data_IF_576151296594
#
_entry.id   IF_576151296594
#
_cell.length_a   1.000
_cell.length_b   1.000
_cell.length_c   1.000
_cell.angle_alpha   90.00
_cell.angle_beta   90.00
_cell.angle_gamma   90.00
#
_symmetry.space_group_name_H-M   'P 1'
#
loop_
_entity.id
_entity.type
_entity.pdbx_description
1 polymer ?
#
# COMPACT_ATOMS: atom_id res chain seq x y z
N UNK A 1 27.81 -12.47 3.50
CA UNK A 1 27.44 -13.34 2.46
C UNK A 1 28.22 -12.65 1.14
N UNK A 2 28.66 -13.75 0.32
CA UNK A 2 29.62 -14.00 -0.74
C UNK A 2 28.98 -13.43 -1.65
N UNK A 3 28.96 -12.05 -2.73
CA UNK A 3 28.50 -11.75 -3.87
C UNK A 3 28.26 -13.02 -4.94
N UNK A 4 29.20 -13.72 -5.22
CA UNK A 4 29.29 -15.44 -5.91
C UNK A 4 28.42 -16.08 -6.15
N UNK A 5 27.28 -16.35 -4.46
CA UNK A 5 26.25 -16.42 -3.43
C UNK A 5 25.08 -16.00 -3.71
N UNK A 6 24.70 -14.41 -4.16
CA UNK A 6 23.63 -13.92 -4.11
C UNK A 6 23.09 -14.00 -5.14
N UNK A 7 22.13 -13.90 -4.77
CA UNK A 7 20.90 -14.12 -6.50
C UNK A 7 20.59 -12.80 -6.80
N UNK A 8 21.70 -12.26 -7.63
CA UNK A 8 21.30 -11.07 -8.30
C UNK A 8 21.50 -10.76 -9.69
N UNK A 9 20.62 -10.84 -10.37
CA UNK A 9 20.48 -11.35 -12.21
C UNK A 9 20.36 -9.95 -12.54
N UNK A 10 22.05 -9.43 -12.70
CA UNK A 10 21.98 -8.14 -13.36
C UNK A 10 21.91 -8.77 -14.92
N UNK A 11 21.47 -7.48 -16.09
CA UNK A 11 21.01 -7.23 -17.29
C UNK A 11 21.97 -6.32 -17.68
N UNK A 12 23.01 -6.84 -18.96
CA UNK A 12 23.86 -5.83 -19.51
C UNK A 12 23.56 -5.07 -20.29
N UNK A 13 22.03 -4.94 -20.94
CA UNK A 13 21.51 -3.65 -21.23
C UNK A 13 20.55 -3.37 -20.86
N UNK A 14 19.50 -2.14 -21.65
CA UNK A 14 18.50 -1.88 -20.73
C UNK A 14 17.06 -2.55 -21.49
N UNK A 15 16.62 -2.97 -20.77
CA UNK A 15 15.02 -3.46 -21.36
C UNK A 15 14.66 -2.86 -22.60
N UNK A 16 14.19 -3.06 -23.56
CA UNK A 16 13.36 -2.23 -24.47
C UNK A 16 11.74 -1.36 -24.06
N UNK A 17 11.46 -1.90 -23.23
CA UNK A 17 10.14 -1.20 -22.48
C UNK A 17 10.41 -0.53 -21.45
N UNK A 18 11.88 -0.20 -20.71
CA UNK A 18 12.13 1.21 -19.45
C UNK A 18 12.47 2.17 -20.25
N UNK A 19 11.57 2.83 -20.57
CA UNK A 19 11.90 3.99 -20.77
C UNK A 19 12.40 5.31 -19.70
N UNK A 20 11.87 5.27 -18.51
CA UNK A 20 12.67 6.22 -17.67
C UNK A 20 14.25 5.46 -17.13
N UNK A 21 14.84 6.28 -16.76
CA UNK A 21 16.26 5.83 -16.29
C UNK A 21 16.16 4.85 -14.64
N UNK A 22 14.97 5.20 -13.74
CA UNK A 22 14.87 4.51 -12.52
C UNK A 22 14.58 2.82 -12.70
N UNK A 23 13.66 3.05 -13.70
CA UNK A 23 13.21 1.86 -14.26
C UNK A 23 14.54 0.93 -14.83
N UNK A 24 15.25 1.54 -15.91
CA UNK A 24 16.12 0.79 -16.78
C UNK A 24 17.03 0.17 -15.40
N UNK A 25 17.37 1.27 -14.15
CA UNK A 25 18.79 1.04 -13.69
C UNK A 25 17.96 -0.07 -12.51
N UNK A 26 16.63 -0.29 -12.29
CA UNK A 26 16.07 -1.49 -11.14
C UNK A 26 16.64 -2.40 -11.80
N UNK A 27 15.99 -2.62 -13.08
CA UNK A 27 15.90 -3.44 -14.11
C UNK A 27 17.25 -4.23 -14.53
N UNK A 28 18.18 -3.57 -14.19
CA UNK A 28 19.38 -4.00 -14.65
C UNK A 28 20.59 -4.46 -13.36
N UNK A 29 20.20 -3.84 -12.27
CA UNK A 29 20.42 -4.43 -10.77
C UNK A 29 20.18 -5.13 -10.56
N UNK A 30 19.17 -5.54 -11.28
CA UNK A 30 18.08 -7.20 -10.55
C UNK A 30 17.82 -6.58 -9.34
N UNK A 31 17.16 -5.67 -9.18
CA UNK A 31 16.35 -5.38 -8.10
C UNK A 31 15.12 -5.40 -8.32
N UNK A 32 14.26 -5.37 -9.33
CA UNK A 32 13.05 -5.74 -9.83
C UNK A 32 12.98 -6.83 -10.79
N UNK A 33 12.03 -7.49 -10.84
CA UNK A 33 11.91 -8.19 -12.41
C UNK A 33 10.25 -8.06 -13.02
N UNK A 34 9.69 -7.85 -13.83
CA UNK A 34 8.15 -7.73 -14.24
C UNK A 34 7.51 -8.88 -14.26
N UNK A 35 6.50 -9.31 -13.85
CA UNK A 35 5.67 -10.38 -13.59
C UNK A 35 4.71 -10.41 -14.77
N UNK A 36 4.15 -9.45 -14.45
CA UNK A 36 3.15 -8.74 -15.58
C UNK A 36 2.67 -7.39 -16.34
N UNK A 37 2.02 -6.05 -16.68
CA UNK A 37 2.51 -4.81 -16.96
C UNK A 37 1.87 -4.58 -15.95
N UNK A 38 2.56 -3.20 -14.91
CA UNK A 38 2.38 -3.20 -13.46
C UNK A 38 2.29 -4.10 -12.23
N UNK A 39 2.99 -5.17 -12.59
CA UNK A 39 3.34 -6.09 -11.76
C UNK A 39 4.69 -6.10 -11.47
N UNK A 40 5.46 -6.62 -10.32
CA UNK A 40 6.67 -6.74 -10.23
C UNK A 40 7.17 -7.85 -9.02
N UNK A 41 7.66 -8.73 -9.66
CA UNK A 41 8.78 -8.96 -8.28
C UNK A 41 9.82 -8.51 -7.86
N UNK A 42 9.94 -8.16 -6.66
CA UNK A 42 11.23 -7.97 -6.19
C UNK A 42 11.85 -8.64 -5.44
N UNK A 43 13.26 -8.65 -6.15
CA UNK A 43 14.47 -9.55 -6.39
C UNK A 43 15.14 -9.54 -4.55
N UNK A 44 15.73 -10.09 -4.20
CA UNK A 44 16.74 -10.49 -3.24
C UNK A 44 17.69 -8.73 -2.46
N UNK A 45 17.86 -7.70 -3.49
CA UNK A 45 18.48 -6.86 -3.32
C UNK A 45 17.49 -5.48 -3.50
N UNK A 46 16.19 -5.49 -4.19
CA UNK A 46 15.35 -4.50 -4.12
C UNK A 46 14.51 -4.75 -2.88
N UNK A 47 14.19 -5.67 -2.57
CA UNK A 47 13.27 -6.18 -1.39
C UNK A 47 13.98 -5.64 -0.50
N UNK A 48 15.44 -5.82 0.04
CA UNK A 48 16.30 -5.29 1.32
C UNK A 48 16.45 -3.73 1.16
N UNK A 49 16.43 -3.18 -0.12
CA UNK A 49 16.15 -1.39 0.01
C UNK A 49 15.03 -1.72 0.33
N UNK A 50 13.52 -1.65 0.02
CA UNK A 50 12.33 -1.75 0.27
C UNK A 50 11.77 -2.36 1.90
N UNK A 51 12.69 -3.21 2.27
CA UNK A 51 12.41 -3.18 3.76
C UNK A 51 13.53 -2.10 4.73
N UNK A 52 14.48 -1.31 4.09
CA UNK A 52 15.15 -0.53 4.72
C UNK A 52 13.98 0.97 4.96
N UNK A 53 13.39 1.39 3.58
CA UNK A 53 12.81 2.38 3.58
C UNK A 53 11.36 1.85 4.68
N UNK A 54 10.68 0.76 4.70
CA UNK A 54 9.67 -0.07 5.01
C UNK A 54 10.10 -0.10 6.93
N UNK A 55 11.42 0.17 7.13
CA UNK A 55 11.81 0.36 9.05
C UNK A 55 11.72 2.12 8.90
N UNK A 56 12.57 2.87 8.47
CA UNK A 56 12.28 4.27 8.53
C UNK A 56 11.33 4.50 8.54
N UNK A 57 10.04 4.39 7.34
CA UNK A 57 8.52 5.01 7.91
C UNK A 57 8.16 4.51 9.24
N UNK A 58 8.57 3.23 9.89
CA UNK A 58 7.87 2.60 10.80
C UNK A 58 8.68 3.64 12.68
N UNK A 59 9.92 3.66 12.33
CA UNK A 59 10.54 4.10 13.31
C UNK A 59 9.53 5.57 12.95
N UNK A 60 9.68 6.26 12.10
CA UNK A 60 9.00 7.40 12.31
C UNK A 60 7.36 7.64 12.29
N UNK A 61 6.60 6.53 11.99
CA UNK A 61 5.12 6.37 12.51
C UNK A 61 5.09 6.79 14.32
N UNK A 62 6.03 5.73 14.65
CA UNK A 62 6.16 5.51 16.02
C UNK A 62 6.93 6.43 17.29
N UNK A 63 7.56 6.95 16.08
CA UNK A 63 8.04 8.62 17.03
C UNK A 63 7.05 9.45 16.96
N UNK A 64 5.89 9.76 16.56
CA UNK A 64 5.00 10.34 16.73
C UNK A 64 3.97 9.73 17.32
N UNK A 65 3.63 8.37 17.86
CA UNK A 65 2.77 7.71 18.55
C UNK A 65 1.35 7.32 17.73
N UNK A 66 2.26 7.34 16.34
CA UNK A 66 0.61 6.21 15.47
C UNK A 66 0.96 4.64 15.83
N UNK A 67 0.07 4.02 15.56
CA UNK A 67 -0.21 2.38 15.92
C UNK A 67 -0.23 1.79 14.88
N UNK A 68 0.70 0.58 14.54
CA UNK A 68 0.73 0.17 13.87
C UNK A 68 -0.22 -1.10 14.14
N UNK A 69 -1.14 -1.03 13.09
CA UNK A 69 -2.27 -2.10 12.79
C UNK A 69 -1.98 -3.00 11.26
N UNK A 70 -2.60 -4.60 11.28
CA UNK A 70 -2.59 -4.99 9.56
C UNK A 70 -3.82 -5.57 9.30
N UNK A 71 -4.14 -4.82 8.09
CA UNK A 71 -5.70 -5.34 7.88
C UNK A 71 -5.75 -5.91 6.56
N UNK A 72 -6.67 -6.94 6.33
CA UNK A 72 -6.65 -7.90 5.01
C UNK A 72 -6.84 -6.97 3.91
N UNK A 73 -6.05 -7.85 2.69
CA UNK A 73 -5.93 -7.31 1.45
C UNK A 73 -7.46 -7.42 0.81
N UNK A 74 -7.89 -8.36 1.33
CA UNK A 74 -9.40 -9.08 0.53
C UNK A 74 -10.46 -8.28 1.48
N UNK A 75 -11.36 -7.29 1.46
CA UNK A 75 -12.31 -6.86 1.71
C UNK A 75 -13.59 -7.54 0.93
N UNK A 76 -15.05 -7.66 2.11
CA UNK A 76 -16.45 -7.36 1.87
C UNK A 76 -16.59 -5.77 0.94
N UNK A 77 -17.43 -6.25 -0.31
CA UNK A 77 -18.07 -5.26 -1.32
C UNK A 77 -18.92 -4.45 -0.30
N UNK A 78 -19.53 -5.16 0.62
CA UNK A 78 -20.75 -4.27 1.70
C UNK A 78 -20.40 -3.28 2.56
N UNK A 79 -19.01 -3.36 3.27
CA UNK A 79 -18.74 -1.89 3.76
C UNK A 79 -18.53 -0.81 2.53
N UNK A 80 -17.89 -1.20 1.34
CA UNK A 80 -17.79 -0.14 0.47
C UNK A 80 -19.09 0.23 -0.37
N UNK A 81 -19.84 -0.58 -0.23
CA UNK A 81 -21.69 -0.02 -0.82
C UNK A 81 -22.26 0.56 0.41
N UNK A 82 -21.26 0.10 1.56
CA UNK A 82 -22.41 1.07 2.42
C UNK A 82 -21.80 2.84 2.36
N UNK A 83 -20.50 2.97 2.22
CA UNK A 83 -19.74 4.38 2.15
C UNK A 83 -20.46 5.01 0.84
N UNK A 84 -20.66 3.94 -0.60
CA UNK A 84 -21.53 4.40 -1.58
C UNK A 84 -19.87 4.62 -2.71
N UNK A 85 -18.91 4.43 -2.31
CA UNK A 85 -18.07 4.35 -2.90
C UNK A 85 -17.51 3.03 -3.47
N UNK A 86 -18.51 1.95 -3.84
CA UNK A 86 -18.23 0.49 -4.28
C UNK A 86 -18.35 0.91 -6.11
N UNK A 87 -19.29 1.56 -6.22
CA UNK A 87 -19.34 2.03 -7.91
C UNK A 87 -18.82 3.36 -8.14
N UNK A 88 -18.39 4.23 -7.54
CA UNK A 88 -17.79 5.63 -7.63
C UNK A 88 -16.42 5.22 -8.20
N UNK A 89 -15.85 4.10 -6.90
CA UNK A 89 -14.34 3.83 -7.24
C UNK A 89 -14.49 3.31 -8.66
N UNK A 90 -15.07 3.19 -9.71
CA UNK A 90 -14.47 2.55 -10.82
C UNK A 90 -14.16 1.32 -11.09
N UNK A 91 -13.61 0.96 -12.77
CA UNK A 91 -12.96 0.21 -13.00
C UNK A 91 -12.13 -0.54 -12.70
N UNK A 92 -10.61 1.12 -11.61
CA UNK A 92 -9.64 0.70 -11.05
C UNK A 92 -9.89 -0.51 -10.05
N UNK A 93 -10.89 -0.89 -9.24
CA UNK A 93 -11.38 -1.82 -8.05
C UNK A 93 -11.39 -3.31 -8.69
N UNK A 94 -10.36 -3.95 -8.53
CA UNK A 94 -10.35 -5.07 -8.84
C UNK A 94 -11.36 -6.12 -7.48
N UNK A 95 -12.55 -5.99 -8.49
CA UNK A 95 -14.22 -6.90 -8.00
C UNK A 95 -13.25 -8.12 -7.84
N UNK A 96 -13.73 -9.63 -6.88
CA UNK A 96 -13.93 -10.69 -7.08
C UNK A 96 -14.90 -11.36 -6.47
N UNK A 97 -15.18 -13.11 -6.62
CA UNK A 97 -16.24 -13.38 -5.90
C UNK A 97 -15.30 -14.40 -5.61
N UNK A 98 -16.07 -14.97 -3.91
CA UNK A 98 -15.44 -16.12 -3.24
C UNK A 98 -16.17 -17.31 -4.01
N UNK A 99 -15.89 -18.22 -3.38
CA UNK A 99 -17.02 -20.05 -3.89
C UNK A 99 -18.14 -19.93 -3.18
N UNK A 100 -18.21 -18.95 -2.30
CA UNK A 100 -19.83 -19.04 -2.31
C UNK A 100 -20.73 -17.84 -3.00
N UNK A 101 -19.93 -17.02 -3.90
CA UNK A 101 -20.27 -16.36 -4.51
C UNK A 101 -20.48 -14.66 -4.07
N UNK A 102 -20.00 -14.50 -2.92
CA UNK A 102 -20.12 -13.23 -2.18
C UNK A 102 -19.26 -12.79 -3.14
N UNK A 103 -19.50 -11.18 -3.19
CA UNK A 103 -18.99 -10.02 -3.81
C UNK A 103 -17.40 -9.89 -3.02
N UNK A 104 -17.03 -9.75 -2.93
CA UNK A 104 -15.49 -9.10 -2.84
C UNK A 104 -14.46 -8.22 -3.29
N UNK A 105 -13.53 -7.35 -3.08
CA UNK A 105 -12.87 -6.67 -3.80
C UNK A 105 -11.36 -7.02 -2.80
N UNK A 106 -10.06 -7.01 -3.52
CA UNK A 106 -9.02 -6.40 -3.35
C UNK A 106 -8.54 -4.90 -3.19
N UNK A 107 -8.41 -4.84 -2.05
CA UNK A 107 -8.26 -3.46 -1.24
C UNK A 107 -7.39 -2.44 -2.17
N UNK A 108 -7.85 -1.62 -2.75
CA UNK A 108 -7.19 -0.50 -2.79
C UNK A 108 -7.07 0.81 -2.22
N UNK A 109 -7.37 0.74 -1.45
CA UNK A 109 -7.45 1.42 0.25
C UNK A 109 -7.95 0.91 1.04
N UNK A 110 -8.39 1.52 2.36
CA UNK A 110 -8.69 0.51 3.70
C UNK A 110 -9.05 2.18 4.39
N UNK A 111 -10.14 3.01 4.15
CA UNK A 111 -10.55 3.68 4.80
C UNK A 111 -11.60 3.33 5.20
N UNK A 112 -12.57 2.45 4.06
CA UNK A 112 -13.68 1.96 4.72
C UNK A 112 -13.54 0.74 6.14
N UNK A 113 -12.42 -0.22 5.59
CA UNK A 113 -12.42 -1.15 6.44
C UNK A 113 -11.38 -0.33 7.70
N UNK A 114 -10.93 0.23 8.06
CA UNK A 114 -10.06 1.13 9.36
C UNK A 114 -11.26 1.51 10.09
N UNK A 115 -12.22 2.61 9.78
CA UNK A 115 -13.76 3.10 9.91
C UNK A 115 -14.80 1.82 10.25
N UNK A 116 -14.61 0.68 9.99
CA UNK A 116 -15.71 -0.34 10.11
C UNK A 116 -14.67 -0.84 11.97
N UNK A 117 -13.53 -1.65 11.29
CA UNK A 117 -12.74 -1.58 12.84
C UNK A 117 -13.03 -0.57 14.15
N UNK A 118 -12.95 0.64 13.82
CA UNK A 118 -13.16 1.81 14.71
C UNK A 118 -14.24 1.66 14.99
N UNK A 119 -15.15 2.18 14.01
CA UNK A 119 -16.98 1.61 15.01
C UNK A 119 -17.19 0.45 15.68
N UNK A 120 -16.68 -0.70 15.50
CA UNK A 120 -17.07 -1.47 15.65
C UNK A 120 -16.17 -1.89 17.60
N UNK A 121 -14.79 -1.15 17.46
CA UNK A 121 -13.67 -1.20 18.64
C UNK A 121 -13.95 -0.27 19.73
N UNK A 122 -14.16 1.10 19.25
CA UNK A 122 -14.14 2.92 19.94
C UNK A 122 -15.59 3.02 20.43
N UNK A 123 -16.00 2.68 22.05
CA UNK A 123 -16.56 2.84 22.45
C UNK A 123 -17.30 4.06 22.92
N UNK A 124 -15.75 4.68 23.41
CA UNK A 124 -15.95 6.50 24.06
C UNK A 124 -15.43 7.07 23.10
N UNK A 125 -15.90 8.97 22.86
CA UNK A 125 -14.77 9.20 22.47
C UNK A 125 -13.45 9.85 23.87
N UNK A 126 -13.89 9.56 25.07
CA UNK A 126 -12.69 9.31 25.90
C UNK A 126 -11.56 8.67 25.18
N UNK A 127 -11.62 7.93 23.83
CA UNK A 127 -10.71 6.85 23.87
C UNK A 127 -9.97 7.65 22.67
N UNK A 128 -10.34 8.80 21.90
CA UNK A 128 -9.33 9.79 21.19
C UNK A 128 -8.95 10.61 21.39
N UNK A 129 -7.62 11.27 20.69
CA UNK A 129 -7.77 10.73 19.31
C UNK A 129 -6.85 9.42 19.24
N UNK A 130 -7.39 8.81 18.10
CA UNK A 130 -6.85 7.23 17.48
C UNK A 130 -6.28 7.62 16.14
N UNK A 131 -4.65 7.24 16.14
CA UNK A 131 -3.62 7.18 15.32
C UNK A 131 -3.40 6.29 14.60
N UNK A 132 -3.54 5.57 13.68
CA UNK A 132 -3.50 4.13 13.19
C UNK A 132 -3.20 4.41 11.54
N UNK A 133 -1.34 3.38 11.93
CA UNK A 133 -1.27 3.56 10.46
C UNK A 133 -0.93 2.06 9.73
N UNK A 134 -0.47 1.37 8.82
CA UNK A 134 -0.45 0.15 8.45
C UNK A 134 0.13 0.00 6.90
N UNK A 135 1.14 -1.08 6.72
CA UNK A 135 2.55 -1.03 5.72
C UNK A 135 1.64 -2.38 5.02
N UNK A 136 1.13 -2.43 3.36
CA UNK A 136 0.40 -2.93 3.39
C UNK A 136 0.43 -2.96 1.40
N UNK A 137 0.30 -4.17 0.87
CA UNK A 137 -0.11 -4.44 -0.74
C UNK A 137 -1.19 -3.91 -0.96
N UNK A 138 -1.23 -3.27 -2.20
CA UNK A 138 -2.20 -2.21 -2.73
C UNK A 138 -2.31 -3.18 -4.55
N UNK A 139 -3.60 -3.18 -4.42
CA UNK A 139 -3.97 -3.27 -5.93
C UNK A 139 -4.77 -1.85 -6.65
N UNK A 140 -4.58 -1.52 -7.65
CA UNK A 140 -5.57 -0.63 -8.30
C UNK A 140 -5.25 -1.17 -10.24
N UNK A 141 -6.57 -1.51 -10.63
CA UNK A 141 -6.19 -1.92 -12.04
C UNK A 141 -6.06 -0.87 -13.21
N UNK A 142 -4.90 -0.14 -13.09
CA UNK A 142 -4.33 1.12 -13.73
C UNK A 142 -4.15 0.37 -14.94
N UNK A 143 -5.30 1.08 -16.03
CA UNK A 143 -4.85 0.86 -17.43
C UNK A 143 -3.89 1.33 -18.03
N UNK A 144 -2.87 2.21 -17.49
CA UNK A 144 -1.70 3.00 -18.18
C UNK A 144 -0.78 2.83 -17.34
N UNK A 145 -0.01 1.22 -16.49
CA UNK A 145 0.82 1.56 -16.11
C UNK A 145 2.29 1.79 -16.65
N UNK A 146 3.00 2.77 -16.16
CA UNK A 146 4.31 3.28 -16.42
C UNK A 146 5.02 3.38 -15.71
N UNK A 147 6.43 3.34 -15.97
CA UNK A 147 7.56 4.91 -15.33
C UNK A 147 7.97 3.59 -14.08
N UNK A 148 7.72 1.96 -14.50
CA UNK A 148 8.07 0.75 -13.67
C UNK A 148 7.32 1.13 -12.40
N UNK A 149 8.22 1.01 -11.71
CA UNK A 149 7.49 1.02 -9.82
C UNK A 149 6.34 2.18 -9.11
N UNK A 150 6.91 2.95 -10.33
CA UNK A 150 6.20 4.80 -9.62
C UNK A 150 4.79 4.75 -9.99
N UNK A 151 4.23 4.00 -11.28
CA UNK A 151 3.04 4.25 -11.24
C UNK A 151 2.85 2.20 -12.13
N UNK A 152 2.53 1.31 -10.93
CA UNK A 152 2.37 0.46 -11.15
C UNK A 152 0.93 -0.11 -10.50
N UNK A 153 0.21 -1.33 -10.76
CA UNK A 153 -0.99 -2.06 -10.31
C UNK A 153 -1.17 -2.56 -8.99
N UNK A 154 -0.03 -3.06 -8.94
CA UNK A 154 0.21 -4.09 -7.27
C UNK A 154 1.95 -3.15 -7.04
N UNK A 155 1.06 -2.54 -5.95
CA UNK A 155 2.25 -1.85 -5.05
C UNK A 155 2.17 -1.99 -3.72
N UNK A 156 3.58 -1.50 -2.47
CA UNK A 156 3.35 -1.60 -1.54
C UNK A 156 3.01 0.32 -0.98
N UNK A 157 2.41 -0.25 0.04
CA UNK A 157 1.66 1.72 0.70
C UNK A 157 1.97 1.05 2.04
N UNK A 158 2.41 2.46 2.36
CA UNK A 158 2.11 2.64 4.40
C UNK A 158 0.85 3.80 3.94
N UNK A 159 -0.14 3.61 4.43
CA UNK A 159 -1.12 4.74 4.75
C UNK A 159 -1.58 4.60 6.32
N UNK A 160 -2.07 6.10 6.27
CA UNK A 160 -2.43 6.45 8.17
C UNK A 160 -3.25 7.33 8.52
N UNK A 161 -4.15 6.96 9.16
CA UNK A 161 -5.49 7.54 9.72
C UNK A 161 -5.43 7.82 11.11
N UNK A 162 -6.18 8.79 10.97
CA UNK A 162 -6.88 9.54 12.61
C UNK A 162 -8.19 9.59 12.67
N UNK A 163 -8.56 9.49 13.84
CA UNK A 163 -9.51 9.81 14.14
C UNK A 163 -10.28 10.74 15.53
N UNK A 164 -10.43 11.65 15.66
CA UNK A 164 -10.30 13.07 16.75
C UNK A 164 -11.57 13.09 17.09
N UNK A 165 -11.76 13.92 17.83
CA UNK A 165 -13.16 15.12 18.38
C UNK A 165 -13.42 15.78 17.43
N UNK A 166 -12.53 16.80 17.24
CA UNK A 166 -12.87 17.87 16.92
C UNK A 166 -11.97 18.22 15.02
N UNK A 167 -12.37 19.17 14.34
CA UNK A 167 -11.63 19.41 13.00
C UNK A 167 -10.19 19.84 13.44
N UNK A 168 -10.58 20.40 14.41
CA UNK A 168 -8.96 21.25 15.12
C UNK A 168 -7.70 19.98 15.33
N UNK A 169 -8.51 19.34 16.37
CA UNK A 169 -7.67 17.65 16.47
C UNK A 169 -7.48 17.22 15.26
N UNK A 170 -8.30 16.95 14.07
CA UNK A 170 -7.76 16.29 13.34
C UNK A 170 -6.84 17.19 12.45
N UNK A 171 -6.92 18.44 12.18
CA UNK A 171 -5.93 19.08 11.61
C UNK A 171 -4.37 19.00 12.49
N UNK A 172 -4.99 18.85 13.68
CA UNK A 172 -3.44 18.82 14.84
C UNK A 172 -2.83 17.58 14.52
N UNK A 173 -3.63 16.51 14.41
CA UNK A 173 -3.39 15.23 13.78
C UNK A 173 -2.55 14.61 12.77
N UNK A 174 -3.09 15.48 11.67
CA UNK A 174 -2.71 15.86 10.24
C UNK A 174 -1.31 16.13 10.41
N UNK A 175 -0.97 17.55 10.89
CA UNK A 175 0.22 18.22 10.79
C UNK A 175 1.33 17.26 11.44
N UNK A 176 0.62 16.64 12.45
CA UNK A 176 2.27 15.34 13.23
C UNK A 176 2.87 14.44 12.18
N UNK A 177 2.10 14.42 11.15
CA UNK A 177 2.38 13.83 9.87
C UNK A 177 3.83 14.18 8.96
N UNK A 178 3.58 15.38 9.52
CA UNK A 178 4.82 16.31 8.11
C UNK A 178 6.26 16.79 9.33
N UNK A 179 5.84 16.55 10.56
CA UNK A 179 7.20 16.34 11.55
C UNK A 179 7.79 15.66 11.60
#
# INVERSE_FOLDING_TARGET
MYLSKSFIPILKNNPSEAKVKSHQLMLRAGMIKQSSAGIYSWLPLGFKVMKKIEKIVREEQNRIGVQEILMPTIQSSEIWKESGRYEDYGEEMLRIKDRQNREMLYGPTNEELVTDIFRSSVKSYKSLPQLLYHIQWKFRDEIRPRFGIMRCREFYMKDAYSFDVTDEEAMFSYNKFFL
#
